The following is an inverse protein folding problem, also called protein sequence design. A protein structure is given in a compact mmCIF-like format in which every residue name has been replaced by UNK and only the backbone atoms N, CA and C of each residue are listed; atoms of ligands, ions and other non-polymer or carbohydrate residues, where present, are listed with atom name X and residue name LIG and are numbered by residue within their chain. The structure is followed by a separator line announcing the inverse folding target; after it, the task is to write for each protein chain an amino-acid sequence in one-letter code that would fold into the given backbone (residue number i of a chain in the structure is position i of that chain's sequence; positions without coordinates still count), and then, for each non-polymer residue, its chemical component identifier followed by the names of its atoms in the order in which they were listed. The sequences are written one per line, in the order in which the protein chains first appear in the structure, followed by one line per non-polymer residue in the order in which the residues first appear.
data_IF_139345787805
#
_entry.id   IF_139345787805
#
_cell.length_a   1.000
_cell.length_b   1.000
_cell.length_c   1.000
_cell.angle_alpha   90.00
_cell.angle_beta   90.00
_cell.angle_gamma   90.00
#
_symmetry.space_group_name_H-M   'P 1'
#
loop_
_entity.id
_entity.type
_entity.pdbx_description
1 polymer ?
#
# COMPACT_ATOMS: atom_id res chain seq x y z
N UNK A 1 -7.52 0.27 -13.85
CA UNK A 1 -6.40 1.02 -14.11
C UNK A 1 -6.75 2.08 -12.82
N UNK A 2 -7.87 2.64 -12.45
CA UNK A 2 -7.73 4.24 -11.40
C UNK A 2 -6.29 3.87 -10.39
N UNK A 3 -6.37 2.35 -9.81
CA UNK A 3 -5.39 2.13 -8.99
C UNK A 3 -3.92 2.24 -9.46
N UNK A 4 -3.72 1.71 -10.31
CA UNK A 4 -2.08 1.61 -10.92
C UNK A 4 -1.59 3.50 -11.06
N UNK A 5 -2.74 3.78 -11.73
CA UNK A 5 -2.44 5.41 -11.66
C UNK A 5 -2.44 6.04 -10.32
N UNK A 6 -2.83 5.78 -9.19
CA UNK A 6 -2.66 6.60 -7.76
C UNK A 6 -1.03 5.78 -7.16
N UNK A 7 -0.83 4.98 -7.60
CA UNK A 7 0.49 3.88 -6.95
C UNK A 7 1.53 4.99 -7.99
N UNK A 8 1.21 5.21 -9.45
CA UNK A 8 2.78 6.23 -10.10
C UNK A 8 2.78 7.59 -9.06
N UNK A 9 1.42 7.95 -9.27
CA UNK A 9 1.88 8.99 -8.30
C UNK A 9 1.91 9.24 -7.12
N UNK A 10 2.09 8.82 -6.31
CA UNK A 10 2.54 8.38 -4.97
C UNK A 10 3.68 7.86 -5.58
N UNK A 11 4.93 6.66 -6.20
CA UNK A 11 5.98 6.63 -6.60
C UNK A 11 6.44 8.02 -6.64
N UNK A 12 6.00 9.27 -7.63
CA UNK A 12 6.64 10.31 -8.43
C UNK A 12 6.60 10.75 -7.16
N UNK A 13 5.72 10.98 -5.55
CA UNK A 13 5.82 12.00 -4.55
C UNK A 13 6.68 11.25 -3.65
N UNK A 14 7.20 9.94 -3.66
CA UNK A 14 8.11 9.56 -2.41
C UNK A 14 9.26 9.81 -3.61
N UNK A 15 9.79 10.03 -4.65
CA UNK A 15 10.96 9.56 -5.79
C UNK A 15 10.51 10.69 -6.95
N UNK A 16 11.26 11.29 -7.12
CA UNK A 16 10.88 12.00 -8.49
C UNK A 16 11.54 11.64 -9.85
N UNK A 17 12.56 10.81 -9.66
CA UNK A 17 13.80 9.70 -10.84
C UNK A 17 12.19 8.81 -10.85
N UNK A 18 11.20 8.71 -10.48
CA UNK A 18 10.44 7.37 -11.31
C UNK A 18 9.63 8.18 -12.10
N UNK A 19 9.85 8.31 -13.33
CA UNK A 19 8.88 8.89 -14.18
C UNK A 19 8.07 7.84 -14.80
N UNK A 20 8.23 6.75 -15.01
CA UNK A 20 7.59 5.76 -15.43
C UNK A 20 7.60 4.46 -14.53
N UNK A 21 6.43 3.45 -15.18
CA UNK A 21 6.91 1.97 -14.43
C UNK A 21 7.52 1.68 -14.85
N UNK A 22 8.12 1.92 -16.60
CA UNK A 22 9.68 0.97 -16.79
C UNK A 22 10.65 1.65 -15.49
N UNK A 23 10.84 2.60 -15.25
CA UNK A 23 11.80 3.01 -14.38
C UNK A 23 11.52 2.41 -13.18
N UNK A 24 10.74 2.03 -12.90
CA UNK A 24 10.26 1.36 -11.01
C UNK A 24 11.40 0.13 -11.32
N UNK A 25 11.59 -0.49 -12.10
CA UNK A 25 12.55 -1.93 -12.38
C UNK A 25 13.45 -2.15 -12.32
N UNK A 26 14.02 -1.05 -11.54
CA UNK A 26 15.52 -0.85 -11.47
C UNK A 26 15.33 -1.29 -9.64
N UNK A 27 16.30 -2.31 -8.98
CA UNK A 27 16.17 -2.78 -7.66
C UNK A 27 16.05 -1.40 -6.64
N UNK A 28 17.07 -0.61 -7.16
CA UNK A 28 17.05 0.57 -6.10
C UNK A 28 15.89 1.19 -5.80
N UNK A 29 15.52 1.20 -6.82
CA UNK A 29 13.44 1.42 -6.07
C UNK A 29 12.54 0.03 -5.47
N UNK A 30 12.99 -0.62 -5.33
CA UNK A 30 12.22 -1.87 -4.64
C UNK A 30 11.71 -1.56 -3.30
N UNK A 31 12.15 -0.65 -2.44
CA UNK A 31 12.03 -0.48 -1.08
C UNK A 31 10.78 0.87 -1.06
N UNK A 32 11.14 1.68 -2.46
CA UNK A 32 10.12 2.88 -2.89
C UNK A 32 8.99 1.78 -3.62
N UNK A 33 8.95 1.10 -4.30
CA UNK A 33 7.89 0.22 -5.08
C UNK A 33 6.95 -0.54 -3.81
N UNK A 34 7.64 -1.27 -2.39
CA UNK A 34 6.48 -1.71 -1.56
C UNK A 34 6.12 -0.38 -0.78
N UNK A 35 6.84 0.81 -0.16
CA UNK A 35 6.51 2.24 0.58
C UNK A 35 5.11 2.69 -0.58
N UNK A 36 5.20 2.78 -1.45
CA UNK A 36 4.02 2.83 -2.07
C UNK A 36 2.98 2.28 -2.23
N UNK A 37 3.29 0.71 -1.99
CA UNK A 37 1.98 -0.09 -2.06
C UNK A 37 1.54 0.13 -0.77
N UNK A 38 2.49 -0.12 0.21
CA UNK A 38 2.34 0.33 1.45
C UNK A 38 1.20 1.45 2.20
N UNK A 39 1.47 2.46 1.51
CA UNK A 39 0.86 3.68 1.49
C UNK A 39 -0.78 3.72 0.84
N UNK A 40 -1.00 3.21 -0.59
CA UNK A 40 -1.71 2.60 -1.36
C UNK A 40 -3.02 1.57 -0.42
N UNK A 41 -2.37 0.73 0.06
CA UNK A 41 -2.86 0.08 0.81
C UNK A 41 -3.35 0.39 2.26
N UNK A 42 -3.00 1.31 2.67
CA UNK A 42 -3.46 1.97 3.95
C UNK A 42 -3.17 0.92 4.70
N UNK A 43 -1.30 0.53 4.91
CA UNK A 43 -0.82 0.30 5.84
C UNK A 43 -0.77 1.04 6.86
N UNK A 44 -1.28 0.43 8.33
CA UNK A 44 -0.94 0.72 9.58
C UNK A 44 0.33 0.74 10.28
N UNK A 45 0.95 1.59 9.87
CA UNK A 45 2.70 1.35 10.52
C UNK A 45 2.61 0.93 12.29
N UNK A 46 1.96 1.61 12.89
CA UNK A 46 1.62 0.89 14.43
C UNK A 46 1.12 -0.29 14.85
N UNK A 47 0.46 -0.66 13.75
CA UNK A 47 -0.46 -2.31 13.77
C UNK A 47 0.42 -3.60 12.95
N UNK A 48 0.86 -2.93 12.14
CA UNK A 48 1.53 -3.77 10.49
C UNK A 48 -0.04 -4.23 10.07
N UNK A 49 -0.85 -3.56 10.22
CA UNK A 49 -2.39 -3.82 9.42
C UNK A 49 -2.53 -3.01 8.11
N UNK A 50 -2.96 -3.73 6.67
CA UNK A 50 -3.26 -3.43 5.73
C UNK A 50 -5.02 -2.94 6.28
N UNK A 51 -5.07 -1.57 5.50
CA UNK A 51 -7.01 -1.36 5.52
C UNK A 51 -7.51 -2.15 4.27
N UNK A 52 -6.49 -2.14 3.35
CA UNK A 52 -7.39 -3.10 2.16
C UNK A 52 -6.17 -3.93 1.36
N UNK A 53 -5.99 -4.90 1.68
CA UNK A 53 -5.62 -5.80 1.45
C UNK A 53 -5.37 -6.39 -0.23
N UNK A 54 -6.51 -6.48 -0.43
CA UNK A 54 -6.73 -6.66 -1.91
C UNK A 54 -6.14 -5.39 -2.56
N UNK A 55 -6.40 -4.18 -2.30
CA UNK A 55 -5.55 -3.40 -3.06
C UNK A 55 -3.73 -4.03 -3.14
N UNK A 56 -3.02 -4.35 -2.23
CA UNK A 56 -1.83 -4.60 -1.76
C UNK A 56 -1.56 -5.76 -3.51
N UNK A 57 -2.78 -6.89 -3.65
CA UNK A 57 -2.69 -8.15 -3.76
C UNK A 57 -3.12 -7.94 -5.16
N UNK A 58 -3.38 -6.83 -5.40
CA UNK A 58 -4.40 -5.91 -6.84
C UNK A 58 -2.63 -5.43 -7.58
N UNK A 59 -2.37 -4.78 -6.96
CA UNK A 59 -1.31 -3.81 -7.56
C UNK A 59 0.35 -4.85 -7.74
N UNK A 60 0.54 -5.82 -6.68
CA UNK A 60 1.48 -6.80 -6.85
C UNK A 60 1.63 -7.44 -7.90
N UNK A 61 0.05 -7.79 -8.34
CA UNK A 61 -0.34 -9.19 -9.84
C UNK A 61 -0.34 -7.76 -11.07
N UNK A 62 -0.43 -6.60 -10.84
CA UNK A 62 -0.07 -5.51 -11.62
C UNK A 62 0.71 -5.44 -12.06
N UNK A 63 1.82 -5.38 -11.13
CA UNK A 63 3.37 -5.09 -11.37
C UNK A 63 4.52 -6.31 -11.51
N UNK A 64 3.68 -7.50 -11.09
CA UNK A 64 4.73 -8.30 -11.26
C UNK A 64 4.22 -8.99 -13.36
N UNK A 65 2.96 -8.65 -13.53
CA UNK A 65 1.90 -8.61 -15.25
C UNK A 65 3.10 -7.73 -16.04
N UNK A 66 3.37 -6.23 -15.73
CA UNK A 66 3.49 -5.14 -16.16
C UNK A 66 5.69 -5.64 -16.31
N UNK A 67 6.03 -5.87 -15.12
CA UNK A 67 7.51 -6.75 -15.46
C UNK A 67 7.92 -7.64 -16.50
N UNK A 68 6.83 -8.58 -16.46
CA UNK A 68 6.86 -9.80 -17.23
C UNK A 68 6.87 -8.96 -19.16
N UNK A 69 5.94 -8.44 -19.43
CA UNK A 69 5.70 -7.13 -20.08
C UNK A 69 7.05 -6.63 -20.42
N UNK A 70 7.75 -5.96 -19.58
CA UNK A 70 9.05 -5.34 -19.93
C UNK A 70 9.96 -6.25 -20.51
N UNK A 71 10.34 -7.55 -19.20
CA UNK A 71 11.28 -8.46 -19.44
C UNK A 71 11.06 -8.96 -21.08
N UNK A 72 9.97 -9.07 -21.94
CA UNK A 72 9.73 -10.02 -23.14
C UNK A 72 9.90 -8.53 -24.13
N UNK A 73 10.14 -6.94 -23.69
CA UNK A 73 10.07 -5.81 -24.65
C UNK A 73 12.01 -6.14 -24.35
N UNK A 74 12.57 -6.23 -23.40
CA UNK A 74 13.71 -5.96 -22.97
C UNK A 74 14.54 -7.31 -24.58
N UNK A 75 14.47 -8.54 -24.38
CA UNK A 75 14.49 -10.20 -24.76
C UNK A 75 14.18 -9.24 -26.24
N UNK A 76 13.07 -8.45 -26.48
CA UNK A 76 13.25 -8.29 -28.64
C UNK A 76 13.88 -7.06 -28.86
N UNK A 77 14.62 -6.32 -27.57
CA UNK A 77 15.24 -5.62 -27.95
C UNK A 77 16.96 -5.80 -27.89
N UNK A 78 16.94 -6.96 -27.24
CA UNK A 78 18.39 -7.50 -27.12
C UNK A 78 18.60 -6.69 -25.93
N UNK A 79 18.28 -5.63 -24.89
CA UNK A 79 18.39 -5.35 -23.54
C UNK A 79 19.08 -6.11 -22.44
N UNK A 80 20.34 -6.42 -22.65
CA UNK A 80 20.22 -7.15 -22.02
C UNK A 80 20.80 -6.83 -19.70
N UNK A 81 20.99 -5.91 -19.75
CA UNK A 81 21.32 -5.03 -18.81
C UNK A 81 20.07 -5.24 -18.18
N UNK A 82 18.91 -4.47 -18.89
CA UNK A 82 17.84 -4.06 -18.52
C UNK A 82 16.83 -5.02 -18.28
N UNK A 83 17.06 -5.83 -19.07
CA UNK A 83 16.47 -7.69 -18.47
C UNK A 83 16.84 -8.25 -17.26
N UNK A 84 17.66 -8.02 -16.91
CA UNK A 84 18.41 -8.36 -15.83
C UNK A 84 18.26 -7.66 -14.36
N UNK A 85 17.68 -6.44 -14.75
CA UNK A 85 17.26 -5.35 -13.35
C UNK A 85 15.88 -6.25 -13.40
N UNK A 86 14.77 -5.83 -14.40
CA UNK A 86 13.66 -6.37 -14.49
C UNK A 86 13.61 -7.78 -13.86
N UNK A 87 14.18 -8.62 -14.10
CA UNK A 87 14.07 -10.13 -13.50
C UNK A 87 14.78 -10.13 -12.04
N UNK A 88 15.49 -9.43 -11.96
CA UNK A 88 15.93 -9.39 -10.40
C UNK A 88 14.78 -8.27 -9.27
N UNK A 89 14.66 -8.04 -9.98
CA UNK A 89 12.90 -6.56 -9.27
C UNK A 89 11.85 -8.13 -9.24
N UNK A 90 11.74 -8.82 -10.18
CA UNK A 90 10.68 -9.68 -10.14
C UNK A 90 11.00 -10.58 -9.71
N UNK A 91 12.64 -11.32 -8.92
CA UNK A 91 12.69 -12.11 -8.14
C UNK A 91 12.47 -11.89 -7.11
N UNK A 92 12.63 -10.50 -6.36
CA UNK A 92 11.95 -9.71 -5.07
C UNK A 92 10.79 -9.70 -4.49
N UNK A 93 10.36 -9.67 -5.63
CA UNK A 93 8.65 -9.57 -5.69
C UNK A 93 8.37 -10.48 -5.21
N UNK A 94 8.86 -11.51 -5.84
CA UNK A 94 7.86 -13.35 -5.86
C UNK A 94 8.23 -13.91 -4.50
N UNK A 95 9.65 -13.59 -3.96
CA UNK A 95 10.16 -14.14 -2.80
C UNK A 95 9.68 -13.41 -1.80
N UNK A 96 9.96 -11.76 -1.71
CA UNK A 96 9.31 -11.00 -0.20
C UNK A 96 8.18 -10.42 -0.55
N UNK A 97 7.52 -10.16 -1.47
CA UNK A 97 6.39 -9.22 -1.51
C UNK A 97 4.76 -10.28 -1.35
N UNK A 98 5.16 -11.91 -1.28
CA UNK A 98 4.10 -13.09 -0.57
C UNK A 98 4.15 -13.42 0.55
N UNK A 99 5.68 -12.98 1.51
CA UNK A 99 5.78 -12.92 2.54
C UNK A 99 5.39 -11.98 3.29
N UNK A 100 5.72 -10.72 3.32
CA UNK A 100 5.13 -9.61 3.51
C UNK A 100 3.45 -9.18 3.72
N UNK A 101 2.96 -9.33 2.44
CA UNK A 101 1.68 -9.27 2.31
C UNK A 101 1.10 -10.20 3.04
N UNK A 102 1.04 -11.85 3.08
CA UNK A 102 0.92 -12.74 3.78
C UNK A 102 0.65 -12.56 5.98
N UNK A 103 1.97 -12.22 6.13
CA UNK A 103 2.07 -11.82 7.08
C UNK A 103 1.28 -10.81 7.75
N UNK A 104 1.26 -9.86 6.76
CA UNK A 104 0.26 -8.63 7.53
C UNK A 104 -1.24 -8.53 7.28
N UNK A 105 -1.59 -9.55 6.21
CA UNK A 105 -2.63 -10.14 5.94
C UNK A 105 -3.44 -11.19 7.04
N UNK A 106 -2.63 -12.08 7.77
CA UNK A 106 -2.03 -12.85 9.25
C UNK A 106 -2.90 -11.93 10.36
N UNK A 107 -1.88 -11.22 10.25
CA UNK A 107 -1.81 -9.50 11.40
C UNK A 107 -3.73 -9.37 11.80
N UNK A 108 -3.92 -8.71 9.86
CA UNK A 108 -5.16 -8.24 10.03
C UNK A 108 -6.28 -8.86 10.05
N UNK A 109 -6.07 -10.42 10.42
CA UNK A 109 -7.07 -11.50 10.25
C UNK A 109 -7.66 -11.88 11.80
N UNK A 110 -6.41 -11.27 12.88
CA UNK A 110 -6.38 -11.43 14.32
C UNK A 110 -7.48 -9.87 14.12
N UNK A 111 -8.95 -10.19 14.84
CA UNK A 111 -9.89 -9.30 14.63
C UNK A 111 -9.56 -8.74 16.30
N UNK A 112 -8.31 -7.35 15.87
CA UNK A 112 -8.46 -6.63 16.76
C UNK A 112 -10.05 -6.48 16.98
N UNK A 113 -10.30 -6.96 18.30
CA UNK A 113 -11.82 -6.82 19.13
C UNK A 113 -11.76 -5.86 19.37
N UNK A 114 -13.12 -5.05 19.22
CA UNK A 114 -13.63 -3.34 18.65
C UNK A 114 -13.67 -3.27 20.07
N UNK A 115 -12.47 -2.29 20.60
CA UNK A 115 -13.28 -1.28 21.72
C UNK A 115 -13.65 -0.74 21.53
N UNK A 116 -15.09 -1.26 21.96
CA UNK A 116 -15.90 -0.01 21.75
C UNK A 116 -16.16 0.39 23.09
N UNK A 117 -15.37 1.41 23.21
CA UNK A 117 -15.36 2.42 24.38
C UNK A 117 -15.89 3.25 23.55
N UNK A 118 -17.14 3.72 23.88
CA UNK A 118 -18.26 4.34 23.36
C UNK A 118 -17.39 5.76 24.61
N UNK A 119 -16.58 6.35 23.49
CA UNK A 119 -16.41 7.47 24.21
C UNK A 119 -17.21 8.53 23.28
N UNK A 120 -18.96 8.53 23.94
CA UNK A 120 -19.57 9.53 23.82
C UNK A 120 -18.57 11.05 24.06
N UNK A 121 -18.41 11.31 24.05
CA UNK A 121 -18.26 13.01 23.90
C UNK A 121 -19.25 13.64 25.13
N UNK A 122 -19.05 13.50 26.51
CA UNK A 122 -19.74 14.27 27.50
C UNK A 122 -19.75 15.77 26.76
N UNK A 123 -20.48 16.02 26.36
CA UNK A 123 -21.11 17.20 25.37
C UNK A 123 -22.27 17.58 24.98
N UNK A 124 -23.76 17.70 25.84
CA UNK A 124 -24.30 18.67 25.31
C UNK A 124 -24.58 19.47 26.90
N UNK A 125 -24.40 20.39 26.86
CA UNK A 125 -24.77 21.49 27.31
C UNK A 125 -26.11 21.55 27.37
N UNK A 126 -26.84 21.48 28.35
CA UNK A 126 -27.87 21.91 28.85
C UNK A 126 -28.23 22.60 30.17
N UNK A 127 -27.24 23.38 30.01
CA UNK A 127 -27.85 25.16 31.10
C UNK A 127 -29.07 24.92 30.41
N UNK A 128 -30.03 24.80 31.38
CA UNK A 128 -31.45 25.75 31.38
C UNK A 128 -32.34 24.86 31.65
N UNK A 129 -33.91 24.93 32.67
CA UNK A 129 -33.69 25.84 33.49
C UNK A 129 -33.70 25.45 34.85
N UNK A 130 -33.32 26.29 36.14
CA UNK A 130 -34.32 26.83 37.32
C UNK A 130 -35.18 25.49 37.83
N UNK A 131 -34.13 25.05 38.97
CA UNK A 131 -34.70 25.06 40.08
C UNK A 131 -34.68 26.23 40.90
N UNK A 132 -36.40 27.00 40.37
CA UNK A 132 -37.03 27.88 41.18
C UNK A 132 -38.13 27.73 40.96
N UNK A 133 -39.00 28.19 42.39
CA UNK A 133 -40.84 27.99 42.41
C UNK A 133 -41.24 26.33 42.78
N UNK A 134 -41.26 25.61 43.95
CA UNK A 134 -41.54 26.06 45.25
C UNK A 134 -42.37 27.71 45.73
N UNK A 135 -43.62 27.28 44.71
CA UNK A 135 -44.91 27.89 45.57
C UNK A 135 -46.15 27.33 45.13
#
# INVERSE_FOLDING_TARGET
LRLLGRYLIILKEINSEITDFASLYDPKFYDTAIKAVNILAGLDETTNVYKTPSVAFTIGTCIKKLGNILEGECIKLHDKEKKETVHDFLGLLEEDYGCTVNKVVLDSRIPKKSNKTTMLPLNTDIKKLNEYVNS
#
